data_IF_799803187572
#
_entry.id   IF_799803187572
#
_cell.length_a   1.000
_cell.length_b   1.000
_cell.length_c   1.000
_cell.angle_alpha   90.00
_cell.angle_beta   90.00
_cell.angle_gamma   90.00
#
_symmetry.space_group_name_H-M   'P 1'
#
loop_
_entity.id
_entity.type
_entity.pdbx_description
1 polymer ?
#
# COMPACT_ATOMS: atom_id res chain seq x y z
N UNK A 1 24.86 -5.24 -7.78
CA UNK A 1 23.70 -5.53 -8.15
C UNK A 1 23.12 -5.92 -6.69
N UNK A 2 23.98 -5.99 -5.43
CA UNK A 2 23.21 -6.95 -4.58
C UNK A 2 23.01 -5.72 -3.24
N UNK A 3 23.49 -4.92 -3.21
CA UNK A 3 22.85 -3.34 -2.05
C UNK A 3 21.85 -2.62 -2.12
N UNK A 4 21.30 -2.66 -3.63
CA UNK A 4 20.26 -1.66 -3.91
C UNK A 4 18.46 -2.74 -3.36
N UNK A 5 19.11 -3.79 -3.83
CA UNK A 5 17.97 -4.79 -3.91
C UNK A 5 17.36 -4.94 -1.95
N UNK A 6 19.27 -5.08 -1.37
CA UNK A 6 18.95 -5.20 -0.17
C UNK A 6 18.03 -3.80 1.06
N UNK A 7 18.58 -3.43 0.37
CA UNK A 7 17.85 -1.58 0.88
C UNK A 7 16.79 -1.66 0.53
N UNK A 8 16.37 -2.12 -1.10
CA UNK A 8 15.09 -1.72 -1.50
C UNK A 8 13.86 -2.84 -0.40
N UNK A 9 14.35 -3.73 0.43
CA UNK A 9 13.40 -4.31 0.96
C UNK A 9 13.59 -4.06 2.22
N UNK A 10 14.60 -4.12 3.22
CA UNK A 10 15.25 -3.04 4.08
C UNK A 10 14.14 -1.92 4.74
N UNK A 11 13.82 -0.76 3.45
CA UNK A 11 13.48 0.36 4.09
C UNK A 11 11.79 0.14 4.33
N UNK A 12 11.01 -1.13 3.33
CA UNK A 12 9.54 -1.03 4.16
C UNK A 12 9.36 -2.17 5.11
N UNK A 13 10.45 -2.74 5.32
CA UNK A 13 10.42 -4.02 6.41
C UNK A 13 10.83 -3.26 7.73
N UNK A 14 11.72 -2.57 7.60
CA UNK A 14 11.71 -1.47 9.11
C UNK A 14 10.68 -0.45 8.97
N UNK A 15 10.39 -0.11 7.77
CA UNK A 15 9.15 1.20 8.13
C UNK A 15 7.79 0.65 8.57
N UNK A 16 7.34 -0.69 7.95
CA UNK A 16 6.38 -1.52 8.75
C UNK A 16 6.46 -2.33 10.51
N UNK A 17 7.24 -2.30 10.33
CA UNK A 17 8.21 -2.65 11.57
C UNK A 17 8.12 -1.37 13.19
N UNK A 18 8.70 -0.43 12.50
CA UNK A 18 8.56 0.68 13.76
C UNK A 18 7.18 1.36 13.62
N UNK A 19 6.12 1.43 12.28
CA UNK A 19 5.21 2.04 12.34
C UNK A 19 3.82 1.09 13.15
N UNK A 20 4.45 -0.32 13.27
CA UNK A 20 3.25 -1.06 13.59
C UNK A 20 3.63 -0.90 15.14
N UNK A 21 5.00 -0.97 15.55
CA UNK A 21 5.56 -0.45 17.02
C UNK A 21 5.11 0.74 17.50
N UNK A 22 5.06 1.88 16.92
CA UNK A 22 4.46 2.97 17.62
C UNK A 22 2.89 2.51 17.52
N UNK A 23 2.13 2.33 16.97
CA UNK A 23 0.75 2.15 17.20
C UNK A 23 0.71 1.25 18.39
N UNK A 24 1.44 0.19 18.22
CA UNK A 24 1.25 -0.68 19.75
C UNK A 24 1.45 0.10 20.78
N UNK A 25 2.35 1.08 20.58
CA UNK A 25 2.79 1.73 22.37
C UNK A 25 1.79 2.65 22.58
N UNK A 26 1.03 3.14 21.62
CA UNK A 26 -0.21 4.50 21.41
C UNK A 26 -1.31 4.20 21.46
N UNK A 27 -1.92 2.54 21.12
CA UNK A 27 -2.95 2.22 21.66
C UNK A 27 -3.62 2.38 23.23
N UNK A 28 -2.60 2.57 24.31
CA UNK A 28 -3.15 2.14 25.45
C UNK A 28 -3.70 3.72 25.51
N UNK A 29 -4.22 4.77 24.92
CA UNK A 29 -4.59 5.98 25.19
C UNK A 29 -5.70 6.61 23.88
N UNK A 30 -6.35 5.81 22.74
CA UNK A 30 -6.04 5.86 22.01
C UNK A 30 -7.47 6.06 21.71
N UNK A 31 -8.12 7.52 21.53
CA UNK A 31 -9.88 7.84 21.28
C UNK A 31 -9.91 7.22 19.56
N UNK A 32 -10.88 6.47 19.24
CA UNK A 32 -10.91 6.25 18.04
C UNK A 32 -11.08 7.36 16.84
N UNK A 33 -10.89 8.37 17.15
CA UNK A 33 -10.69 9.46 15.60
C UNK A 33 -9.10 9.45 15.81
N UNK A 34 -8.30 9.36 16.53
CA UNK A 34 -7.02 9.36 16.27
C UNK A 34 -6.20 8.08 15.31
N UNK A 35 -7.18 6.92 15.56
CA UNK A 35 -7.11 5.50 14.50
C UNK A 35 -7.60 5.33 13.08
N UNK A 36 -8.50 6.42 13.01
CA UNK A 36 -9.28 6.70 11.72
C UNK A 36 -8.46 7.82 10.88
N UNK A 37 -7.98 9.15 11.92
CA UNK A 37 -7.06 9.92 11.17
C UNK A 37 -6.09 9.21 10.36
N UNK A 38 -4.99 8.13 11.03
CA UNK A 38 -3.82 8.05 10.78
C UNK A 38 -3.98 6.60 9.67
N UNK A 39 -4.96 6.10 9.75
CA UNK A 39 -5.43 5.01 8.37
C UNK A 39 -5.78 5.67 7.50
N UNK A 40 -6.89 7.02 7.66
CA UNK A 40 -7.03 7.60 6.90
C UNK A 40 -6.32 8.65 5.75
N UNK A 41 -4.83 8.40 6.65
CA UNK A 41 -3.80 9.12 6.17
C UNK A 41 -2.68 8.18 5.22
N UNK A 42 -2.76 7.27 5.82
CA UNK A 42 -2.30 5.52 5.36
C UNK A 42 -2.64 5.36 3.99
N UNK A 43 -4.27 5.15 3.68
CA UNK A 43 -4.93 5.09 2.80
C UNK A 43 -5.06 6.09 1.72
N UNK A 44 -4.79 7.79 1.80
CA UNK A 44 -4.49 8.49 1.17
C UNK A 44 -3.12 8.64 0.39
N UNK A 45 -2.24 8.35 1.13
CA UNK A 45 -0.69 8.26 0.50
C UNK A 45 -0.79 7.37 -0.66
N UNK A 46 -1.48 5.62 0.01
CA UNK A 46 -1.28 4.68 -1.17
C UNK A 46 -2.09 5.20 -2.50
N UNK A 47 -3.22 6.01 -2.31
CA UNK A 47 -3.73 6.25 -3.71
C UNK A 47 -3.00 6.81 -4.53
N UNK A 48 -2.42 8.58 -3.57
CA UNK A 48 -1.89 9.09 -4.19
C UNK A 48 -0.23 8.65 -5.47
N UNK A 49 0.54 7.33 -4.81
CA UNK A 49 1.04 6.81 -5.57
C UNK A 49 0.82 6.21 -6.47
N UNK A 50 -0.36 5.43 -6.04
CA UNK A 50 -1.15 4.97 -7.31
C UNK A 50 -1.19 5.59 -8.44
N UNK A 51 -2.17 6.62 -8.32
CA UNK A 51 -2.71 7.86 -9.40
C UNK A 51 -0.83 8.03 -9.32
N UNK A 52 -0.15 8.75 -9.39
CA UNK A 52 0.72 9.55 -9.73
C UNK A 52 2.03 8.44 -10.25
N UNK A 53 2.01 7.49 -9.78
CA UNK A 53 3.58 6.76 -10.54
C UNK A 53 2.57 5.31 -10.83
N UNK A 54 1.60 4.46 -10.57
CA UNK A 54 1.63 3.18 -10.56
C UNK A 54 0.53 3.39 -12.16
N UNK A 55 -0.37 4.07 -12.44
CA UNK A 55 -1.11 4.11 -13.61
C UNK A 55 -0.34 4.80 -15.02
N UNK A 56 0.16 6.01 -14.30
CA UNK A 56 1.17 5.97 -15.73
C UNK A 56 2.29 5.18 -16.04
N UNK A 57 2.71 4.50 -15.27
CA UNK A 57 3.69 3.34 -15.41
C UNK A 57 2.63 2.45 -15.98
N UNK A 58 2.10 1.38 -15.53
CA UNK A 58 1.47 0.77 -16.27
C UNK A 58 0.82 1.34 -18.00
N UNK A 59 0.51 2.26 -17.67
CA UNK A 59 0.25 2.91 -19.55
C UNK A 59 1.39 3.31 -19.99
N UNK A 60 2.38 3.30 -20.47
CA UNK A 60 3.74 3.84 -20.66
C UNK A 60 4.09 2.73 -21.95
N UNK A 61 4.09 1.45 -21.43
CA UNK A 61 4.18 0.08 -22.23
C UNK A 61 3.69 -0.03 -23.84
N UNK A 62 4.31 -0.96 -24.37
CA UNK A 62 4.18 -1.22 -25.80
C UNK A 62 2.54 -2.11 -25.25
N UNK A 63 2.35 -2.91 -24.16
CA UNK A 63 1.78 -3.52 -24.31
C UNK A 63 0.56 -2.96 -22.41
N UNK A 64 0.77 -1.48 -22.91
CA UNK A 64 -0.62 -0.66 -21.87
C UNK A 64 -1.88 -0.88 -21.48
N UNK A 65 -2.29 -2.35 -22.31
CA UNK A 65 -3.50 -2.56 -22.04
C UNK A 65 -3.33 -4.07 -21.59
N UNK A 66 -2.45 -4.64 -21.14
CA UNK A 66 -2.50 -5.71 -20.19
C UNK A 66 -1.54 -5.17 -19.10
N UNK A 67 -0.92 -4.61 -18.84
CA UNK A 67 -1.13 -4.03 -17.25
C UNK A 67 -1.71 -3.47 -17.06
N UNK A 68 -3.06 -2.74 -17.21
CA UNK A 68 -4.20 -2.11 -16.78
C UNK A 68 -5.18 -3.46 -16.48
N UNK A 69 -5.10 -4.36 -17.54
CA UNK A 69 -6.11 -5.50 -17.48
C UNK A 69 -5.59 -6.46 -16.13
N UNK A 70 -4.19 -6.25 -15.77
CA UNK A 70 -4.09 -7.25 -14.75
C UNK A 70 -4.16 -6.62 -13.74
N UNK A 71 -4.04 -5.38 -13.33
CA UNK A 71 -4.47 -4.06 -12.28
C UNK A 71 -5.83 -4.59 -11.80
N UNK A 72 -6.48 -4.41 -12.98
CA UNK A 72 -8.48 -4.50 -12.85
C UNK A 72 -8.66 -5.90 -11.95
N UNK A 73 -7.70 -6.93 -12.43
CA UNK A 73 -8.00 -8.08 -12.17
C UNK A 73 -7.01 -8.18 -10.48
N UNK A 74 -6.11 -7.49 -10.18
CA UNK A 74 -5.52 -7.76 -8.93
C UNK A 74 -6.53 -6.92 -8.11
N UNK A 75 -7.15 -5.76 -8.49
CA UNK A 75 -7.96 -5.12 -7.61
C UNK A 75 -9.25 -5.83 -7.42
N UNK A 76 -9.90 -6.34 -8.21
CA UNK A 76 -11.60 -6.96 -8.28
C UNK A 76 -10.89 -8.53 -7.28
N UNK A 77 -9.93 -9.17 -7.33
CA UNK A 77 -9.27 -10.14 -6.50
C UNK A 77 -9.59 -9.55 -5.02
N UNK A 78 -8.75 -8.84 -4.77
CA UNK A 78 -8.86 -8.35 -3.61
C UNK A 78 -9.77 -7.61 -3.05
N UNK A 79 -10.91 -6.92 -3.86
CA UNK A 79 -12.21 -7.04 -3.20
C UNK A 79 -13.03 -7.97 -2.62
N UNK A 80 -12.93 -9.22 -4.05
CA UNK A 80 -13.32 -10.55 -3.36
C UNK A 80 -13.15 -10.88 -2.42
N UNK A 81 -11.61 -11.29 -1.97
CA UNK A 81 -11.14 -11.74 -1.07
C UNK A 81 -11.28 -10.77 0.17
N UNK A 82 -11.46 -9.69 0.18
CA UNK A 82 -12.08 -8.31 1.31
C UNK A 82 -13.28 -8.94 1.61
N UNK A 83 -14.22 -9.02 0.85
CA UNK A 83 -15.81 -9.43 1.32
C UNK A 83 -15.98 -10.66 1.41
N UNK A 84 -14.93 -11.81 1.38
CA UNK A 84 -15.41 -13.03 1.09
C UNK A 84 -14.78 -13.61 2.67
N UNK A 85 -13.81 -12.79 3.34
CA UNK A 85 -12.80 -13.05 4.49
C UNK A 85 -13.45 -12.07 5.57
N UNK A 86 -14.36 -10.76 4.93
CA UNK A 86 -14.84 -9.63 5.83
C UNK A 86 -16.01 -10.32 6.71
#
# INVERSE_FOLDING_TARGET
MNSSIFVGLMVPFLGTSLGSAAVFFMKNEMDKKIERALTGFAAGAMVYVVVEELIPEMSEGEHSNIGVIMFSVGFTLMMALDTALG
#
